data_IF_042161804932
#
_entry.id   IF_042161804932
#
_cell.length_a   1.000
_cell.length_b   1.000
_cell.length_c   1.000
_cell.angle_alpha   90.00
_cell.angle_beta   90.00
_cell.angle_gamma   90.00
#
_symmetry.space_group_name_H-M   'P 1'
#
loop_
_entity.id
_entity.type
_entity.pdbx_description
1 polymer ?
#
# COMPACT_ATOMS: atom_id res chain seq x y z
N UNK A 1 -6.51 -11.41 -8.48
CA UNK A 1 -7.23 -11.31 -7.81
C UNK A 1 -6.75 -9.71 -7.15
N UNK A 2 -7.76 -8.80 -7.04
CA UNK A 2 -7.20 -8.13 -6.30
C UNK A 2 -7.42 -7.75 -4.87
N UNK A 3 -6.98 -6.85 -4.52
CA UNK A 3 -7.19 -6.69 -3.12
C UNK A 3 -6.76 -5.26 -2.98
N UNK A 4 -7.72 -4.41 -1.95
CA UNK A 4 -7.61 -2.98 -1.69
C UNK A 4 -6.54 -3.27 -0.23
N UNK A 5 -5.31 -1.95 -0.36
CA UNK A 5 -4.87 -1.72 0.46
C UNK A 5 -4.72 -0.34 1.30
N UNK A 6 -4.40 -0.34 2.59
CA UNK A 6 -4.76 0.70 3.34
C UNK A 6 -3.25 0.68 4.59
N UNK A 7 -2.63 1.90 3.75
CA UNK A 7 -1.74 2.56 4.86
C UNK A 7 -1.55 3.34 5.49
N UNK A 8 -1.66 3.17 6.93
CA UNK A 8 -2.14 4.04 8.24
C UNK A 8 -0.68 4.69 8.74
N UNK A 9 -0.40 5.95 9.29
CA UNK A 9 0.54 6.41 10.00
C UNK A 9 0.26 6.06 11.21
N UNK A 10 1.16 5.78 12.14
CA UNK A 10 1.21 4.90 13.61
C UNK A 10 2.35 5.65 14.21
N UNK A 11 1.90 6.11 15.95
CA UNK A 11 2.70 6.66 16.61
C UNK A 11 3.89 5.77 17.27
N UNK A 12 2.78 4.35 17.89
CA UNK A 12 3.66 3.48 18.89
C UNK A 12 3.53 2.45 17.53
N UNK A 13 4.45 2.22 17.07
CA UNK A 13 5.08 1.07 16.26
C UNK A 13 4.64 -0.34 16.81
N UNK A 14 5.07 -0.47 17.75
CA UNK A 14 5.21 -1.98 18.13
C UNK A 14 4.04 -2.13 18.84
N UNK A 15 3.24 -1.26 19.45
CA UNK A 15 2.01 -1.05 20.45
C UNK A 15 1.13 -1.37 18.72
N UNK A 16 1.14 -0.94 17.90
CA UNK A 16 0.42 -0.91 16.69
C UNK A 16 0.34 -2.19 15.84
N UNK A 17 1.58 -2.55 16.10
CA UNK A 17 2.06 -4.13 15.21
C UNK A 17 0.77 -5.04 16.47
N UNK A 18 0.69 -5.02 17.58
CA UNK A 18 0.27 -5.76 18.91
C UNK A 18 -1.34 -5.66 18.70
N UNK A 19 -1.73 -4.71 18.69
CA UNK A 19 -3.26 -4.35 18.14
C UNK A 19 -3.71 -4.60 16.96
N UNK A 20 -3.33 -5.12 15.52
CA UNK A 20 -3.54 -5.10 14.49
C UNK A 20 -3.78 -6.57 14.43
N UNK A 21 -2.58 -7.32 14.76
CA UNK A 21 -2.15 -8.45 14.91
C UNK A 21 -3.51 -9.31 15.60
N UNK A 22 -3.82 -8.78 16.99
CA UNK A 22 -5.14 -9.19 17.52
C UNK A 22 -6.10 -8.84 16.91
N UNK A 23 -6.45 -7.76 16.06
CA UNK A 23 -7.38 -7.52 15.44
C UNK A 23 -7.97 -8.24 14.88
N UNK A 24 -7.36 -8.71 13.80
CA UNK A 24 -7.22 -9.76 12.44
C UNK A 24 -6.98 -10.71 13.27
N UNK A 25 -6.58 -11.45 13.79
CA UNK A 25 -5.79 -12.67 14.65
C UNK A 25 -4.82 -12.83 13.58
N UNK A 26 -4.05 -12.41 12.90
CA UNK A 26 -2.81 -12.46 11.85
C UNK A 26 -1.61 -11.80 12.69
N UNK A 27 -0.64 -12.83 11.94
CA UNK A 27 0.66 -12.09 12.50
C UNK A 27 1.05 -11.00 11.21
N UNK A 28 2.15 -10.32 10.96
CA UNK A 28 2.92 -9.33 9.95
C UNK A 28 3.10 -10.51 8.84
N UNK A 29 2.80 -9.84 7.82
CA UNK A 29 2.90 -11.04 6.35
C UNK A 29 4.60 -10.46 6.17
N UNK A 30 5.07 -9.27 6.75
CA UNK A 30 6.38 -8.72 6.40
C UNK A 30 6.27 -7.58 7.64
N UNK A 31 8.00 -8.14 8.63
CA UNK A 31 8.13 -7.01 9.38
C UNK A 31 9.62 -6.36 9.58
N UNK A 32 9.97 -4.97 9.13
CA UNK A 32 11.15 -4.42 9.20
C UNK A 32 10.69 -2.98 10.38
N UNK A 33 12.44 -2.80 10.68
CA UNK A 33 12.50 -1.49 11.21
C UNK A 33 11.29 -0.39 10.89
N UNK A 34 10.11 0.10 11.55
CA UNK A 34 9.10 1.09 11.29
C UNK A 34 8.14 0.54 10.23
N UNK A 35 8.06 -0.71 9.68
CA UNK A 35 7.62 -0.95 8.54
C UNK A 35 6.77 -1.96 8.51
N UNK A 36 5.39 -2.38 8.61
CA UNK A 36 4.70 -3.98 8.68
C UNK A 36 3.73 -4.02 7.84
N UNK A 37 3.72 -5.22 7.33
CA UNK A 37 2.25 -5.39 6.27
C UNK A 37 1.56 -6.47 6.93
N UNK A 38 0.63 -6.65 6.85
CA UNK A 38 -0.41 -7.73 7.13
C UNK A 38 -1.13 -8.17 5.91
N UNK A 39 -1.02 -9.41 5.38
CA UNK A 39 -1.92 -9.92 4.74
C UNK A 39 -3.54 -10.50 4.86
N UNK A 40 -4.60 -10.03 4.65
CA UNK A 40 -6.05 -10.28 5.56
C UNK A 40 -6.40 -11.12 4.47
N UNK A 41 -6.93 -12.15 5.05
CA UNK A 41 -7.84 -13.25 3.71
C UNK A 41 -9.39 -12.73 3.84
N UNK A 42 -9.99 -12.49 4.22
CA UNK A 42 -10.97 -11.67 4.86
C UNK A 42 -11.33 -11.15 5.73
N UNK A 43 -11.67 -9.97 5.44
CA UNK A 43 -11.54 -9.35 4.13
C UNK A 43 -10.25 -9.36 3.36
N UNK A 44 -10.64 -9.85 1.98
CA UNK A 44 -8.84 -9.43 1.79
C UNK A 44 -8.63 -7.67 1.35
N UNK A 45 -7.32 -7.76 2.17
CA UNK A 45 -6.78 -6.45 2.89
C UNK A 45 -5.12 -6.62 2.98
N UNK A 46 -5.13 -5.80 2.78
CA UNK A 46 -3.32 -5.46 2.58
C UNK A 46 -3.22 -4.49 3.68
N UNK A 47 -3.26 -4.56 5.29
CA UNK A 47 -2.64 -3.53 6.16
C UNK A 47 -1.42 -3.19 6.09
N UNK A 48 -1.23 -1.65 5.94
CA UNK A 48 0.35 -1.52 6.32
C UNK A 48 0.63 -0.18 7.07
N UNK A 49 1.55 -0.82 8.31
CA UNK A 49 1.66 0.69 9.36
C UNK A 49 3.04 1.08 9.10
N UNK A 50 2.89 2.59 8.72
CA UNK A 50 4.18 3.18 8.70
C UNK A 50 4.63 4.12 10.28
N UNK A 51 5.94 3.82 10.35
CA UNK A 51 6.05 4.68 11.98
C UNK A 51 6.15 5.93 11.97
N UNK A 52 6.55 6.45 13.09
CA UNK A 52 6.85 8.01 13.13
C UNK A 52 7.44 8.83 11.71
N UNK A 53 6.95 10.14 11.36
CA UNK A 53 7.39 10.31 10.36
C UNK A 53 7.52 10.64 9.10
N UNK A 54 6.44 9.70 9.07
CA UNK A 54 5.59 9.94 7.85
C UNK A 54 4.36 10.26 7.69
N UNK A 55 3.91 11.34 9.38
CA UNK A 55 2.67 11.35 9.04
C UNK A 55 1.93 11.68 10.77
N UNK A 56 1.20 12.28 11.11
CA UNK A 56 0.68 12.15 12.58
C UNK A 56 -0.18 10.51 12.80
N UNK A 57 0.21 10.39 13.73
CA UNK A 57 -0.48 8.81 13.86
C UNK A 57 -2.06 8.86 14.31
N UNK A 58 -2.09 7.71 13.16
CA UNK A 58 -3.94 7.77 13.68
C UNK A 58 -4.24 8.44 11.86
N UNK A 59 -3.56 8.75 10.88
CA UNK A 59 -4.07 9.07 9.73
C UNK A 59 -3.90 8.12 8.97
N UNK A 60 -4.31 8.01 7.70
CA UNK A 60 -4.02 7.57 6.56
C UNK A 60 -2.44 8.06 5.76
N UNK A 61 -1.58 7.35 5.14
CA UNK A 61 -0.85 7.81 4.71
C UNK A 61 -1.20 7.27 3.07
N UNK A 62 -1.87 6.38 2.70
CA UNK A 62 -2.31 6.50 1.26
C UNK A 62 -3.24 5.00 1.15
N UNK A 63 -3.67 4.94 -0.02
CA UNK A 63 -4.76 3.57 0.07
C UNK A 63 -4.16 3.26 -1.49
N UNK A 64 -4.40 1.86 -1.64
CA UNK A 64 -4.58 1.31 -3.17
C UNK A 64 -5.05 0.49 -3.54
N UNK A 65 -5.22 -0.25 -4.51
CA UNK A 65 -5.58 -1.93 -4.68
C UNK A 65 -4.17 -2.58 -5.46
N UNK A 66 -3.94 -3.66 -4.75
CA UNK A 66 -2.94 -4.52 -5.35
C UNK A 66 -3.73 -5.15 -6.44
N UNK A 67 -2.91 -5.48 -7.74
CA UNK A 67 -3.30 -6.10 -8.81
C UNK A 67 -2.31 -7.51 -9.19
N UNK A 68 -2.61 -8.33 -10.06
CA UNK A 68 -2.09 -9.71 -10.03
C UNK A 68 -0.81 -9.28 -11.32
N UNK A 69 -1.03 -8.18 -11.81
CA UNK A 69 0.21 -8.12 -13.28
C UNK A 69 0.67 -6.83 -13.42
N UNK A 70 1.71 -6.25 -14.45
CA UNK A 70 1.79 -5.07 -14.68
C UNK A 70 1.25 -4.65 -16.13
N UNK A 71 0.26 -5.65 -16.62
CA UNK A 71 -0.60 -5.56 -17.20
C UNK A 71 -1.84 -4.95 -16.56
N UNK A 72 -2.28 -5.76 -15.86
CA UNK A 72 -3.26 -4.77 -14.85
C UNK A 72 -3.11 -3.30 -14.29
N UNK A 73 -1.93 -3.21 -14.21
CA UNK A 73 -1.63 -1.05 -13.51
C UNK A 73 -1.45 -1.21 -14.84
N UNK A 74 -1.21 -1.38 -15.68
CA UNK A 74 -1.36 -0.56 -17.26
C UNK A 74 -2.60 -0.34 -17.74
N UNK A 75 -3.57 -1.25 -17.07
CA UNK A 75 -4.90 -1.17 -17.71
C UNK A 75 -5.80 -0.12 -16.84
N UNK A 76 -5.31 -0.52 -15.63
CA UNK A 76 -6.01 0.55 -14.63
C UNK A 76 -5.42 2.37 -15.11
N UNK A 77 -4.35 2.41 -15.49
CA UNK A 77 -3.79 3.89 -15.76
C UNK A 77 -4.39 4.33 -16.56
N UNK A 78 -4.61 3.41 -17.87
CA UNK A 78 -5.28 3.55 -19.53
C UNK A 78 -6.64 3.84 -19.09
N UNK A 79 -7.36 3.02 -17.81
CA UNK A 79 -8.82 3.53 -17.66
C UNK A 79 -8.71 4.70 -17.17
N UNK A 80 -8.23 5.65 -16.04
CA UNK A 80 -8.19 6.26 -15.46
C UNK A 80 -8.10 7.45 -16.39
N UNK A 81 -7.35 7.58 -17.10
CA UNK A 81 -6.42 8.32 -18.21
C UNK A 81 -7.84 8.83 -18.79
N UNK A 82 -8.69 7.64 -19.75
CA UNK A 82 -9.66 7.50 -20.48
C UNK A 82 -10.50 8.44 -19.42
N UNK A 83 -10.92 8.13 -18.45
CA UNK A 83 -12.03 9.30 -16.97
C UNK A 83 -11.73 10.40 -17.49
N UNK A 84 -10.09 11.02 -17.87
CA UNK A 84 -10.18 12.10 -17.85
C UNK A 84 -9.25 12.45 -15.99
N UNK A 85 -8.93 11.61 -15.54
CA UNK A 85 -7.55 11.84 -14.62
C UNK A 85 -6.65 11.98 -14.84
N UNK A 86 -5.98 12.84 -14.37
CA UNK A 86 -4.38 12.68 -13.97
C UNK A 86 -3.69 11.67 -13.26
N UNK A 87 -2.76 10.85 -13.95
CA UNK A 87 -1.99 9.93 -13.46
C UNK A 87 -0.51 9.86 -13.56
N UNK A 88 0.14 9.29 -12.69
CA UNK A 88 1.65 9.30 -12.69
C UNK A 88 2.12 7.73 -12.35
N UNK A 89 2.84 7.40 -13.84
CA UNK A 89 2.75 6.13 -13.86
C UNK A 89 4.36 6.07 -13.10
N UNK A 90 4.75 4.92 -12.36
CA UNK A 90 5.94 5.00 -11.48
C UNK A 90 6.61 3.62 -11.73
N UNK A 91 6.61 2.89 -13.32
CA UNK A 91 7.41 1.68 -13.23
C UNK A 91 8.86 1.68 -12.52
N UNK A 92 9.01 0.13 -12.42
CA UNK A 92 10.21 -0.16 -11.69
C UNK A 92 10.92 0.53 -10.43
N UNK A 93 9.70 0.75 -9.70
CA UNK A 93 9.84 1.66 -8.16
C UNK A 93 10.10 0.70 -7.39
N UNK A 94 11.18 0.72 -6.48
CA UNK A 94 11.82 0.23 -5.10
C UNK A 94 11.30 1.04 -4.00
N UNK A 95 10.14 0.77 -3.00
CA UNK A 95 9.60 1.10 -2.24
C UNK A 95 9.07 -0.13 -1.34
N UNK A 96 9.15 0.12 0.00
CA UNK A 96 8.30 -0.78 1.05
C UNK A 96 8.87 -2.11 1.32
N UNK A 97 10.17 -2.31 0.72
CA UNK A 97 10.93 -3.25 0.78
C UNK A 97 10.64 -4.44 -0.20
N UNK A 98 9.80 -3.60 -1.60
CA UNK A 98 9.62 -4.13 -2.84
C UNK A 98 9.78 -3.81 -3.93
N UNK A 99 9.95 -4.37 -5.28
CA UNK A 99 9.88 -3.70 -6.36
C UNK A 99 8.85 -3.79 -7.18
N UNK A 100 8.03 -2.72 -7.75
CA UNK A 100 7.01 -2.71 -7.83
C UNK A 100 6.77 -1.17 -9.19
N UNK A 101 5.91 -2.32 -9.62
CA UNK A 101 5.30 -1.37 -10.83
C UNK A 101 3.78 -0.72 -10.64
N UNK A 102 3.56 0.51 -10.63
CA UNK A 102 2.52 0.84 -9.80
C UNK A 102 2.20 2.67 -11.28
N UNK A 103 0.69 2.89 -10.56
CA UNK A 103 0.25 4.11 -11.73
C UNK A 103 -0.15 5.00 -10.58
N UNK A 104 -0.30 6.09 -9.97
CA UNK A 104 -0.65 6.78 -9.11
C UNK A 104 -1.70 8.18 -9.27
N UNK A 105 -2.99 8.05 -8.71
CA UNK A 105 -3.70 9.31 -9.01
C UNK A 105 -3.92 10.00 -7.34
N UNK A 106 -4.42 10.83 -7.20
CA UNK A 106 -4.50 11.60 -5.85
C UNK A 106 -6.05 12.31 -6.06
N UNK A 107 -7.02 11.94 -4.96
CA UNK A 107 -8.30 12.25 -5.00
C UNK A 107 -8.79 13.96 -4.73
N UNK A 108 -10.00 14.57 -5.05
CA UNK A 108 -9.53 15.87 -4.42
C UNK A 108 -9.25 16.96 -3.45
N UNK A 109 -8.71 16.01 -2.29
CA UNK A 109 -8.45 16.40 -1.16
C UNK A 109 -6.79 16.24 -1.13
N UNK A 110 -6.22 15.71 -2.00
CA UNK A 110 -4.76 15.38 -2.10
C UNK A 110 -4.59 13.61 -1.69
N UNK A 111 -5.38 13.21 -1.28
CA UNK A 111 -5.25 11.44 -0.87
C UNK A 111 -4.78 10.75 -2.19
N UNK A 112 -3.45 10.06 -1.59
CA UNK A 112 -3.08 9.21 -2.83
C UNK A 112 -3.59 8.00 -2.90
N UNK A 113 -3.60 7.88 -3.84
CA UNK A 113 -4.01 6.08 -4.35
C UNK A 113 -2.76 5.57 -5.44
N UNK A 114 -2.81 4.40 -5.01
CA UNK A 114 -1.89 3.60 -5.88
C UNK A 114 -2.75 2.37 -6.76
N UNK A 115 -2.58 1.79 -8.05
CA UNK A 115 -2.85 0.80 -8.23
C UNK A 115 -1.63 0.14 -8.60
N UNK A 116 -1.46 -1.38 -8.13
CA UNK A 116 0.20 -1.67 -7.94
C UNK A 116 0.43 -2.90 -8.12
N UNK A 117 1.73 -3.82 -8.69
CA UNK A 117 1.76 -5.12 -8.76
C UNK A 117 3.13 -5.30 -7.79
N UNK A 118 3.37 -6.34 -6.94
CA UNK A 118 4.63 -6.33 -6.49
C UNK A 118 5.28 -7.65 -7.67
N UNK A 119 6.49 -6.74 -7.77
CA UNK A 119 7.43 -7.83 -8.62
C UNK A 119 8.09 -8.88 -7.78
N UNK A 120 9.17 -7.93 -6.93
CA UNK A 120 10.07 -8.63 -5.85
C UNK A 120 9.97 -8.20 -4.94
N UNK A 121 10.19 -8.86 -3.34
CA UNK A 121 10.70 -8.52 -2.72
C UNK A 121 12.15 -8.10 -2.61
N UNK A 122 12.34 -6.69 -1.71
CA UNK A 122 13.80 -6.30 -1.07
C UNK A 122 13.94 -6.14 -0.38
N UNK A 123 15.31 -6.23 0.03
CA UNK A 123 15.88 -5.88 1.63
C UNK A 123 15.82 -4.03 2.04
N UNK A 124 15.74 -3.15 0.68
CA UNK A 124 15.86 -1.75 0.93
C UNK A 124 14.24 -1.22 0.97
N UNK A 125 14.07 -0.29 1.80
CA UNK A 125 12.93 0.55 2.25
C UNK A 125 12.58 0.82 0.81
#
# INVERSE_FOLDING_TARGET
>A
MSRVQLSLNVTDFDAAVAFYSRLFSTQPAKLQPGYANFAIADPPLKLVLNAAGNGPGGTINHLGVEVGSTEEVNSAGDRMAAEGLDTNPAPGTVCCYALQDKVWAHDPDGLPWEYYTVLEHVETP
#
